data_IF_022669533966
#
_entry.id   IF_022669533966
#
_cell.length_a   1.000
_cell.length_b   1.000
_cell.length_c   1.000
_cell.angle_alpha   90.00
_cell.angle_beta   90.00
_cell.angle_gamma   90.00
#
_symmetry.space_group_name_H-M   'P 1'
#
loop_
_entity.id
_entity.type
_entity.pdbx_description
1 polymer ?
#
# COMPACT_ATOMS: atom_id res chain seq x y z
N UNK A 1 17.29 -17.68 -34.91
CA UNK A 1 16.90 -18.84 -34.21
C UNK A 1 16.79 -19.90 -33.55
N UNK A 2 17.91 -19.88 -32.98
CA UNK A 2 18.15 -20.56 -31.54
C UNK A 2 18.28 -19.60 -30.15
N UNK A 3 19.12 -17.98 -30.46
CA UNK A 3 19.00 -17.09 -29.84
C UNK A 3 17.48 -16.42 -29.36
N UNK A 4 16.80 -16.39 -30.66
CA UNK A 4 14.98 -15.49 -30.42
C UNK A 4 14.80 -17.15 -29.37
N UNK A 5 14.61 -18.03 -29.81
CA UNK A 5 13.79 -18.79 -28.95
C UNK A 5 14.08 -18.63 -27.56
N UNK A 6 15.75 -18.59 -27.23
CA UNK A 6 16.35 -18.58 -25.73
C UNK A 6 15.71 -17.13 -25.34
N UNK A 7 15.55 -15.75 -26.25
CA UNK A 7 15.08 -14.93 -25.49
C UNK A 7 13.69 -15.36 -25.51
N UNK A 8 12.32 -16.04 -26.12
CA UNK A 8 11.30 -16.06 -25.82
C UNK A 8 11.25 -16.41 -24.41
N UNK A 9 11.75 -17.79 -24.39
CA UNK A 9 11.61 -18.76 -23.19
C UNK A 9 12.33 -17.40 -21.48
N UNK A 10 13.39 -17.16 -21.71
CA UNK A 10 13.54 -15.82 -20.45
C UNK A 10 12.47 -15.19 -20.15
N UNK A 11 12.17 -14.22 -21.37
CA UNK A 11 10.33 -13.44 -20.91
C UNK A 11 9.33 -13.83 -20.72
N UNK A 12 8.91 -15.38 -21.10
CA UNK A 12 8.01 -16.12 -20.87
C UNK A 12 8.48 -15.97 -18.90
N UNK A 13 9.77 -16.71 -18.74
CA UNK A 13 9.42 -16.70 -17.04
C UNK A 13 9.27 -15.68 -16.27
N UNK A 14 10.69 -14.49 -17.12
CA UNK A 14 10.25 -13.45 -16.27
C UNK A 14 8.79 -12.88 -15.87
N UNK A 15 7.88 -12.85 -16.54
CA UNK A 15 6.12 -12.36 -16.78
C UNK A 15 5.71 -13.45 -15.37
N UNK A 16 5.71 -14.76 -15.88
CA UNK A 16 5.17 -15.99 -14.81
C UNK A 16 5.66 -15.96 -13.09
N UNK A 17 6.74 -14.99 -13.39
CA UNK A 17 7.59 -14.64 -11.99
C UNK A 17 6.58 -13.48 -11.20
N UNK A 18 6.59 -12.62 -12.41
CA UNK A 18 6.15 -11.53 -11.62
C UNK A 18 4.67 -11.08 -11.45
N UNK A 19 3.96 -12.47 -12.98
CA UNK A 19 2.24 -12.09 -12.45
C UNK A 19 2.06 -12.71 -11.53
N UNK A 20 2.62 -13.53 -10.69
CA UNK A 20 2.49 -14.14 -9.37
C UNK A 20 1.87 -13.17 -8.02
N UNK A 21 2.85 -12.09 -8.01
CA UNK A 21 2.32 -10.33 -7.42
C UNK A 21 2.00 -9.31 -8.38
N UNK A 22 2.01 -9.22 -9.37
CA UNK A 22 1.66 -7.92 -10.06
C UNK A 22 0.62 -8.28 -10.71
N UNK A 23 0.09 -9.48 -11.14
CA UNK A 23 -0.69 -9.64 -11.91
C UNK A 23 -0.17 -9.61 -13.65
N UNK A 24 -0.69 -10.25 -14.46
CA UNK A 24 -0.86 -10.45 -15.84
C UNK A 24 -0.27 -9.25 -16.72
N UNK A 25 -0.90 -8.28 -16.98
CA UNK A 25 -1.03 -7.09 -17.14
C UNK A 25 0.34 -6.27 -17.29
N UNK A 26 0.07 -6.17 -15.86
CA UNK A 26 1.88 -5.20 -15.03
C UNK A 26 3.12 -6.07 -15.94
N UNK A 27 3.01 -7.17 -15.32
CA UNK A 27 3.71 -8.30 -15.58
C UNK A 27 4.52 -7.90 -17.10
N UNK A 28 3.44 -8.28 -17.70
CA UNK A 28 3.94 -7.91 -19.49
C UNK A 28 4.61 -6.56 -19.89
N UNK A 29 3.77 -5.16 -19.08
CA UNK A 29 4.04 -3.96 -19.55
C UNK A 29 5.67 -3.61 -19.31
N UNK A 30 5.73 -4.39 -17.66
CA UNK A 30 7.54 -4.03 -17.43
C UNK A 30 8.37 -5.13 -17.79
N UNK A 31 7.99 -6.02 -18.61
CA UNK A 31 8.96 -7.17 -19.11
C UNK A 31 9.38 -6.45 -20.37
N UNK A 32 8.44 -5.79 -21.67
CA UNK A 32 8.75 -5.19 -22.46
C UNK A 32 9.76 -3.91 -22.13
N UNK A 33 10.08 -3.22 -21.18
CA UNK A 33 10.97 -2.55 -20.76
C UNK A 33 12.18 -3.02 -20.36
N UNK A 34 12.64 -3.83 -19.78
CA UNK A 34 13.53 -4.91 -19.02
C UNK A 34 14.83 -4.90 -19.92
N UNK A 35 15.90 -4.34 -19.66
CA UNK A 35 17.06 -5.04 -19.83
C UNK A 35 17.90 -6.48 -20.06
N UNK A 36 18.41 -7.06 -20.78
CA UNK A 36 18.50 -8.56 -20.46
C UNK A 36 19.66 -8.81 -19.24
N UNK A 37 20.20 -7.70 -18.47
CA UNK A 37 20.75 -7.99 -17.48
C UNK A 37 19.68 -7.79 -16.46
N UNK A 38 18.75 -7.16 -16.86
CA UNK A 38 17.52 -7.35 -15.25
C UNK A 38 17.34 -8.30 -15.15
N UNK A 39 16.71 -8.73 -16.24
CA UNK A 39 15.79 -10.07 -16.78
C UNK A 39 16.92 -11.24 -16.28
N UNK A 40 17.80 -11.27 -16.49
CA UNK A 40 19.14 -11.89 -15.80
C UNK A 40 19.05 -11.96 -14.42
N UNK A 41 19.10 -10.70 -13.37
CA UNK A 41 18.99 -10.65 -12.24
C UNK A 41 17.68 -11.10 -11.49
N UNK A 42 16.77 -10.80 -11.83
CA UNK A 42 15.08 -11.60 -11.62
C UNK A 42 15.22 -12.83 -11.37
N UNK A 43 15.83 -13.42 -12.23
CA UNK A 43 15.45 -14.90 -12.64
C UNK A 43 16.56 -15.72 -12.04
N UNK A 44 18.24 -14.75 -11.77
CA UNK A 44 19.09 -15.47 -10.61
C UNK A 44 18.04 -15.76 -9.33
N UNK A 45 17.41 -14.57 -8.93
CA UNK A 45 17.43 -14.29 -7.60
C UNK A 45 16.37 -15.39 -7.00
N UNK A 46 15.09 -15.51 -8.17
CA UNK A 46 13.76 -16.19 -8.56
C UNK A 46 14.23 -17.72 -8.32
N UNK A 47 15.38 -18.22 -9.37
CA UNK A 47 16.38 -19.59 -9.36
C UNK A 47 16.59 -20.28 -7.74
N UNK A 48 17.61 -18.93 -6.79
CA UNK A 48 17.91 -19.12 -6.23
C UNK A 48 17.18 -18.92 -4.78
N UNK A 49 15.70 -18.15 -4.38
CA UNK A 49 15.50 -18.24 -3.55
C UNK A 49 14.07 -18.80 -3.61
N UNK A 50 13.22 -18.92 -4.89
CA UNK A 50 12.35 -19.56 -5.38
C UNK A 50 10.75 -18.04 -5.40
N UNK A 51 11.42 -16.84 -5.19
CA UNK A 51 10.50 -16.27 -4.49
C UNK A 51 11.53 -14.50 -4.81
N UNK A 52 11.03 -13.57 -5.66
CA UNK A 52 11.52 -12.63 -5.63
C UNK A 52 11.64 -11.97 -4.44
N UNK A 53 12.56 -11.12 -3.83
CA UNK A 53 12.40 -10.10 -2.69
C UNK A 53 11.45 -8.94 -2.71
N UNK A 54 10.79 -8.69 -2.21
CA UNK A 54 10.08 -7.19 -1.94
C UNK A 54 10.95 -6.23 -2.23
N UNK A 55 12.27 -6.10 -2.14
CA UNK A 55 13.29 -4.84 -2.76
C UNK A 55 13.35 -4.91 -4.07
N UNK A 56 13.42 -6.47 -4.61
CA UNK A 56 13.48 -6.36 -6.22
C UNK A 56 12.08 -6.03 -7.15
N UNK A 57 10.82 -6.34 -6.46
CA UNK A 57 9.71 -6.07 -6.69
C UNK A 57 9.42 -4.87 -7.17
N UNK A 58 9.80 -3.95 -5.73
CA UNK A 58 9.80 -2.68 -5.46
C UNK A 58 10.30 -1.99 -6.76
N UNK A 59 11.97 -2.25 -6.66
CA UNK A 59 12.44 -1.39 -7.74
C UNK A 59 11.87 -1.78 -9.46
N UNK A 60 11.62 -2.85 -9.46
CA UNK A 60 11.22 -3.58 -11.13
C UNK A 60 10.13 -2.21 -11.19
N UNK A 61 8.51 -2.12 -9.97
CA UNK A 61 7.26 -1.59 -10.40
C UNK A 61 7.89 -0.10 -10.15
N UNK A 62 9.14 0.50 -9.10
CA UNK A 62 9.42 2.07 -9.78
C UNK A 62 10.27 2.45 -10.63
N UNK A 63 10.66 1.58 -11.32
CA UNK A 63 11.08 1.99 -12.77
C UNK A 63 10.41 1.74 -13.80
N UNK A 64 9.95 0.92 -13.85
CA UNK A 64 8.68 0.40 -15.22
C UNK A 64 7.50 0.82 -15.19
N UNK A 65 6.78 0.58 -13.86
CA UNK A 65 5.30 1.25 -14.24
C UNK A 65 4.80 2.32 -13.38
N UNK A 66 5.59 2.64 -12.00
CA UNK A 66 5.31 3.68 -11.50
C UNK A 66 5.40 4.95 -12.56
N UNK A 67 4.69 5.88 -12.85
CA UNK A 67 5.27 6.97 -13.53
C UNK A 67 5.33 8.31 -12.45
N UNK A 68 4.45 8.51 -11.55
CA UNK A 68 4.32 9.75 -10.51
C UNK A 68 3.99 9.48 -9.33
N UNK A 69 4.22 10.66 -8.43
CA UNK A 69 4.19 10.72 -6.89
C UNK A 69 3.14 9.75 -6.64
N UNK A 70 2.02 9.60 -6.96
CA UNK A 70 0.89 8.99 -6.15
C UNK A 70 0.64 7.82 -6.14
N UNK A 71 1.12 7.06 -7.85
CA UNK A 71 1.65 5.67 -7.87
C UNK A 71 2.84 4.94 -7.03
N UNK A 72 3.55 5.66 -7.15
CA UNK A 72 4.47 5.31 -5.57
C UNK A 72 4.35 4.97 -4.59
N UNK A 73 3.15 5.91 -4.34
CA UNK A 73 2.91 6.19 -2.47
C UNK A 73 1.69 5.00 -2.62
N UNK A 74 1.04 5.23 -3.15
CA UNK A 74 -0.70 4.42 -3.08
C UNK A 74 -1.12 3.75 -3.87
N UNK A 75 0.12 3.40 -4.95
CA UNK A 75 -0.50 2.62 -6.14
C UNK A 75 -1.60 3.09 -7.45
N UNK A 76 -1.96 4.06 -7.25
CA UNK A 76 -2.66 4.67 -8.09
C UNK A 76 -2.04 6.17 -8.44
N UNK A 77 -1.75 6.04 -9.76
CA UNK A 77 -1.50 7.37 -11.04
C UNK A 77 -2.07 8.60 -10.81
N UNK A 78 -1.78 9.83 -10.74
CA UNK A 78 -2.12 10.92 -10.83
C UNK A 78 -1.33 11.88 -11.27
N UNK A 79 -1.75 13.45 -11.63
CA UNK A 79 -0.74 14.36 -12.17
C UNK A 79 -0.49 15.29 -10.77
N UNK A 80 -0.37 14.90 -9.83
CA UNK A 80 -0.49 16.00 -8.53
C UNK A 80 1.06 15.69 -8.43
N UNK A 81 1.45 17.27 -8.20
CA UNK A 81 2.97 17.69 -7.64
C UNK A 81 3.21 18.46 -6.39
N UNK A 82 4.06 17.87 -6.13
CA UNK A 82 3.67 18.44 -4.59
C UNK A 82 5.42 18.70 -4.01
N UNK A 83 6.05 19.34 -4.09
CA UNK A 83 7.74 19.21 -3.50
C UNK A 83 8.05 18.54 -4.67
N UNK A 84 8.05 19.32 -5.99
CA UNK A 84 8.91 18.61 -6.68
C UNK A 84 10.41 18.34 -6.55
N UNK A 85 10.95 19.56 -6.13
CA UNK A 85 12.59 19.02 -5.72
C UNK A 85 13.07 18.29 -4.54
N UNK A 86 11.72 18.03 -4.05
CA UNK A 86 11.62 16.85 -2.78
C UNK A 86 11.22 15.26 -3.69
N UNK A 87 10.09 15.39 -4.07
CA UNK A 87 9.14 14.11 -4.30
C UNK A 87 9.66 13.55 -5.46
N UNK A 88 10.28 14.72 -6.74
CA UNK A 88 10.22 13.82 -7.68
C UNK A 88 11.42 13.09 -8.03
N UNK A 89 12.70 12.96 -7.35
CA UNK A 89 13.79 12.48 -6.98
C UNK A 89 13.45 10.42 -6.66
N UNK A 90 11.70 10.67 -5.93
CA UNK A 90 11.26 9.45 -5.10
C UNK A 90 10.74 8.50 -6.34
N UNK A 91 10.52 8.91 -7.83
CA UNK A 91 10.43 8.31 -8.74
C UNK A 91 11.38 7.24 -9.22
N UNK A 92 11.62 5.67 -9.60
CA UNK A 92 12.51 5.21 -9.92
C UNK A 92 13.88 4.98 -8.62
N UNK A 93 13.73 5.65 -7.56
CA UNK A 93 14.34 5.37 -5.94
C UNK A 93 14.16 4.05 -5.55
N UNK A 94 13.38 3.28 -5.63
CA UNK A 94 12.92 1.89 -5.26
C UNK A 94 12.37 2.17 -3.62
N UNK A 95 11.99 3.62 -3.48
CA UNK A 95 11.40 3.84 -2.04
C UNK A 95 9.38 3.81 -2.37
N UNK A 96 8.99 3.19 -1.27
CA UNK A 96 7.40 3.03 -1.63
C UNK A 96 6.72 3.54 -0.49
N UNK A 97 5.15 4.00 -0.98
CA UNK A 97 4.27 3.89 0.62
C UNK A 97 4.97 5.14 1.08
N UNK A 98 3.93 5.16 2.05
CA UNK A 98 4.39 6.19 3.08
C UNK A 98 5.65 6.21 3.80
N UNK A 99 6.00 4.91 4.31
CA UNK A 99 7.25 4.68 5.10
C UNK A 99 8.46 5.33 4.20
N UNK A 100 8.66 4.41 2.67
CA UNK A 100 9.50 4.92 1.95
C UNK A 100 9.27 6.57 1.47
N UNK A 101 8.58 7.32 1.43
CA UNK A 101 8.43 8.86 1.47
C UNK A 101 9.22 9.23 2.81
N UNK A 102 8.74 9.21 4.03
CA UNK A 102 9.77 9.03 5.46
C UNK A 102 11.08 8.77 5.25
N UNK A 103 11.71 7.69 4.94
CA UNK A 103 13.13 7.40 4.72
C UNK A 103 13.78 8.42 3.51
N UNK A 104 13.10 8.80 2.23
CA UNK A 104 13.23 9.57 1.15
C UNK A 104 13.65 11.14 1.73
N UNK A 105 12.83 11.54 2.52
CA UNK A 105 12.72 12.84 3.28
C UNK A 105 14.25 13.01 3.85
N UNK A 106 14.17 11.73 4.69
CA UNK A 106 15.21 11.82 5.79
C UNK A 106 16.91 11.76 5.24
N UNK A 107 16.87 10.69 3.59
CA UNK A 107 18.14 10.78 3.13
C UNK A 107 18.39 11.94 2.48
N UNK A 108 17.51 13.19 2.07
CA UNK A 108 17.44 14.19 1.69
C UNK A 108 18.02 15.22 2.36
N UNK A 109 18.39 14.92 4.06
CA UNK A 109 18.66 16.01 5.39
C UNK A 109 17.77 16.41 6.12
N UNK A 110 16.24 15.71 5.77
CA UNK A 110 14.77 16.78 6.37
C UNK A 110 14.73 15.97 7.47
N UNK A 111 14.33 16.84 8.37
CA UNK A 111 13.11 15.77 9.43
C UNK A 111 12.01 15.81 9.47
N UNK A 112 11.39 15.09 10.10
CA UNK A 112 10.32 14.06 10.64
C UNK A 112 9.18 15.25 10.14
N UNK A 113 9.23 16.57 10.74
CA UNK A 113 8.14 17.63 10.64
C UNK A 113 8.27 18.32 8.79
N UNK A 114 9.16 17.94 8.34
CA UNK A 114 9.11 18.38 6.88
C UNK A 114 8.49 17.21 6.46
N UNK A 115 9.13 15.98 6.62
CA UNK A 115 7.84 14.47 5.99
C UNK A 115 6.04 14.62 6.55
N UNK A 116 6.07 14.99 7.30
CA UNK A 116 4.51 15.53 7.78
C UNK A 116 4.60 16.74 7.14
N UNK A 117 4.71 17.94 6.62
CA UNK A 117 4.27 18.97 5.59
C UNK A 117 4.47 18.47 4.74
N UNK A 118 5.27 18.03 3.86
CA UNK A 118 4.89 16.80 2.59
C UNK A 118 3.94 15.55 2.48
N UNK A 119 3.88 15.24 3.33
CA UNK A 119 2.70 14.40 3.28
C UNK A 119 1.50 14.88 3.23
N UNK A 120 1.44 15.92 3.85
CA UNK A 120 0.01 16.87 4.39
C UNK A 120 -0.20 17.86 3.04
N UNK A 121 0.49 18.18 2.27
CA UNK A 121 0.65 18.81 1.26
C UNK A 121 0.22 18.13 0.43
N UNK A 122 0.48 16.90 0.23
CA UNK A 122 -0.14 15.65 -0.92
C UNK A 122 -1.43 15.21 -0.44
N UNK A 123 -1.60 14.91 0.64
CA UNK A 123 -3.43 14.57 0.92
C UNK A 123 -4.05 15.61 0.69
N UNK A 124 -4.15 16.75 1.02
CA UNK A 124 -4.76 17.91 0.83
C UNK A 124 -4.56 17.69 -0.81
N UNK A 125 -3.74 18.04 -1.38
CA UNK A 125 -4.43 17.92 -2.77
C UNK A 125 -5.07 16.55 -3.33
N UNK A 126 -4.77 15.58 -2.73
CA UNK A 126 -5.64 14.30 -3.32
C UNK A 126 -7.03 14.59 -2.56
N UNK A 127 -7.35 15.27 -1.75
CA UNK A 127 -8.87 15.23 -1.53
C UNK A 127 -9.05 16.72 -2.13
N UNK A 128 -8.61 17.50 -2.84
CA UNK A 128 -9.07 19.01 -3.72
C UNK A 128 -9.64 17.98 -5.21
N UNK A 129 -8.50 16.72 -5.69
CA UNK A 129 -8.86 16.03 -6.82
C UNK A 129 -9.68 15.53 -6.65
N UNK A 130 -10.40 14.80 -5.33
CA UNK A 130 -11.00 13.98 -5.06
C UNK A 130 -12.67 14.53 -4.89
N UNK A 131 -12.68 15.75 -5.40
CA UNK A 131 -14.52 16.16 -5.75
C UNK A 131 -14.81 15.84 -7.88
N UNK A 132 -14.06 15.14 -7.94
CA UNK A 132 -13.53 14.02 -9.45
C UNK A 132 -13.93 13.21 -8.96
N UNK A 133 -15.03 12.41 -9.06
CA UNK A 133 -15.49 11.23 -8.96
C UNK A 133 -14.22 10.26 -9.24
N UNK A 134 -13.69 10.19 -10.63
CA UNK A 134 -12.82 9.37 -10.89
C UNK A 134 -11.33 9.16 -9.69
N UNK A 135 -11.41 10.25 -9.31
CA UNK A 135 -10.53 10.35 -7.86
C UNK A 135 -10.27 9.56 -6.85
N UNK A 136 -11.65 9.34 -6.19
CA UNK A 136 -12.25 8.86 -4.87
C UNK A 136 -11.34 7.71 -4.35
N UNK A 137 -11.39 6.58 -5.42
CA UNK A 137 -10.23 5.74 -5.24
C UNK A 137 -9.01 6.05 -4.81
N UNK A 138 -8.33 7.07 -5.29
CA UNK A 138 -6.50 7.55 -4.64
C UNK A 138 -7.26 7.99 -3.63
N UNK A 139 -7.94 8.92 -2.91
CA UNK A 139 -8.27 9.35 -1.69
C UNK A 139 -8.72 8.35 -0.76
N UNK A 140 -9.87 7.20 -1.39
CA UNK A 140 -9.93 5.99 -0.16
C UNK A 140 -8.23 5.49 0.39
N UNK A 141 -7.46 5.27 -0.93
CA UNK A 141 -6.13 4.41 -0.62
C UNK A 141 -5.51 5.10 0.02
N UNK A 142 -5.41 6.70 -0.22
CA UNK A 142 -4.30 7.35 0.44
C UNK A 142 -4.78 7.71 2.19
N UNK A 143 -5.66 7.62 1.79
CA UNK A 143 -6.44 8.13 3.65
C UNK A 143 -6.08 6.51 4.05
N UNK A 144 -6.28 5.34 3.80
CA UNK A 144 -6.07 3.95 4.51
C UNK A 144 -4.52 4.09 4.46
N UNK A 145 -3.76 4.14 3.63
CA UNK A 145 -1.91 3.48 3.80
C UNK A 145 -1.41 5.33 4.63
N UNK A 146 -2.09 6.34 4.91
CA UNK A 146 -1.68 6.95 5.72
C UNK A 146 -2.27 7.25 7.08
N UNK A 147 -3.34 6.18 7.31
CA UNK A 147 -3.56 5.90 8.45
C UNK A 147 -3.06 4.78 9.15
N UNK A 148 -3.05 3.68 8.30
CA UNK A 148 -1.99 2.72 8.79
C UNK A 148 -0.36 2.96 9.21
N UNK A 149 -0.15 3.63 8.16
CA UNK A 149 1.27 4.50 9.02
C UNK A 149 1.24 4.97 10.33
N UNK A 150 0.35 5.53 10.56
CA UNK A 150 0.61 6.03 11.81
C UNK A 150 -0.17 5.13 13.25
N UNK A 151 -0.69 3.89 12.88
CA UNK A 151 -1.05 3.22 13.92
C UNK A 151 -0.20 3.14 14.93
N UNK A 152 1.01 2.65 14.91
CA UNK A 152 2.15 2.66 15.77
C UNK A 152 2.83 4.00 16.60
N UNK A 153 2.21 5.10 16.09
CA UNK A 153 2.99 6.54 15.55
C UNK A 153 1.83 7.63 16.84
N UNK A 154 1.02 7.51 15.95
CA UNK A 154 -0.03 8.59 16.60
C UNK A 154 -1.85 8.15 16.44
N UNK A 155 -1.90 7.32 17.59
CA UNK A 155 -3.51 6.33 17.31
C UNK A 155 -4.50 7.54 16.90
N UNK A 156 -4.06 9.10 17.23
CA UNK A 156 -5.36 9.60 17.05
C UNK A 156 -5.08 9.85 15.52
N UNK A 157 -4.69 10.16 14.61
CA UNK A 157 -4.08 10.68 13.46
C UNK A 157 -4.92 9.50 12.66
N UNK A 158 -3.94 8.41 12.72
CA UNK A 158 -4.45 6.91 12.32
C UNK A 158 -5.89 6.79 12.55
N UNK A 159 -6.77 6.96 13.67
CA UNK A 159 -8.06 6.70 13.97
C UNK A 159 -8.88 7.71 12.82
N UNK A 160 -8.40 9.23 12.44
CA UNK A 160 -8.80 9.91 11.53
C UNK A 160 -8.86 9.87 10.26
N UNK A 161 -8.11 9.41 9.72
CA UNK A 161 -7.40 8.57 8.50
C UNK A 161 -8.01 7.70 7.54
N UNK A 162 -7.83 5.91 8.76
CA UNK A 162 -8.95 5.06 8.89
C UNK A 162 -10.33 5.09 8.47
N UNK A 163 -10.77 7.04 9.15
CA UNK A 163 -12.48 6.68 9.67
C UNK A 163 -12.82 6.82 7.90
N UNK A 164 -11.89 8.66 7.74
CA UNK A 164 -11.81 8.66 6.14
C UNK A 164 -12.07 7.64 4.92
N UNK A 165 -11.55 6.45 4.83
CA UNK A 165 -11.07 5.77 4.41
C UNK A 165 -11.91 4.93 4.30
N UNK A 166 -12.50 4.31 5.89
CA UNK A 166 -14.01 3.31 5.32
C UNK A 166 -15.84 4.22 5.11
N UNK A 167 -15.10 5.87 5.44
CA UNK A 167 -16.50 6.39 4.64
C UNK A 167 -16.13 6.03 2.83
N UNK A 168 -14.97 6.30 2.40
CA UNK A 168 -15.06 5.83 1.21
C UNK A 168 -14.84 4.54 0.66
N UNK A 169 -15.33 3.42 1.39
CA UNK A 169 -14.57 2.26 0.94
C UNK A 169 -15.32 1.72 0.02
N UNK A 170 -16.39 1.61 -0.19
CA UNK A 170 -16.64 1.54 -1.83
C UNK A 170 -16.16 1.91 -2.94
N UNK A 171 -15.25 2.42 -3.02
CA UNK A 171 -14.40 2.92 -4.04
C UNK A 171 -12.62 2.35 -3.73
N UNK A 172 -12.68 1.35 -2.78
CA UNK A 172 -11.58 0.85 -2.57
C UNK A 172 -12.38 -0.17 -3.39
N UNK A 173 -11.26 -0.78 -4.66
CA UNK A 173 -11.79 -2.29 -5.32
C UNK A 173 -10.99 -3.23 -4.50
N UNK A 174 -10.08 -3.23 -4.57
CA UNK A 174 -8.90 -4.01 -3.96
C UNK A 174 -9.01 -4.28 -2.70
N UNK A 175 -9.75 -6.33 -3.12
CA UNK A 175 -9.90 -6.66 -1.96
C UNK A 175 -8.56 -7.03 -0.68
N UNK A 176 -7.17 -6.60 -1.18
CA UNK A 176 -6.00 -6.44 0.11
C UNK A 176 -6.32 -5.34 0.98
N UNK A 177 -6.64 -4.08 0.18
CA UNK A 177 -6.70 -2.42 0.94
C UNK A 177 -7.83 -2.86 1.23
N UNK A 178 -9.14 -3.68 1.29
CA UNK A 178 -10.58 -3.78 2.00
C UNK A 178 -9.75 -4.32 3.25
N UNK A 179 -8.81 -5.72 3.54
CA UNK A 179 -8.35 -6.42 4.38
C UNK A 179 -7.63 -5.64 5.24
N UNK A 180 -6.91 -4.79 4.69
CA UNK A 180 -5.39 -3.63 5.31
C UNK A 180 -6.58 -3.07 6.37
N UNK A 181 -7.84 -2.10 5.77
CA UNK A 181 -8.78 -1.47 6.01
C UNK A 181 -9.31 -2.00 8.00
N UNK A 182 -9.60 -3.33 7.24
CA UNK A 182 -10.16 -4.51 8.25
C UNK A 182 -9.29 -4.62 9.64
N UNK A 183 -7.80 -4.93 9.64
CA UNK A 183 -6.90 -4.75 10.39
C UNK A 183 -6.65 -3.69 11.19
N UNK A 184 -6.72 -2.27 9.95
CA UNK A 184 -6.02 -1.36 10.91
C UNK A 184 -7.61 -0.77 12.03
N UNK A 185 -8.87 -1.42 11.67
CA UNK A 185 -9.70 -1.13 12.85
C UNK A 185 -9.93 -1.74 14.15
N UNK A 186 -9.19 -3.22 13.43
CA UNK A 186 -8.77 -4.40 14.41
C UNK A 186 -8.04 -4.15 15.54
N UNK A 187 -6.54 -3.18 14.81
CA UNK A 187 -5.64 -2.72 15.55
C UNK A 187 -6.15 -1.63 16.85
N UNK A 188 -6.49 -0.66 16.27
CA UNK A 188 -7.36 0.64 17.19
C UNK A 188 -8.03 -0.02 18.07
N UNK A 189 -9.20 -1.07 17.67
CA UNK A 189 -9.90 -1.30 18.95
C UNK A 189 -9.14 -2.16 19.78
N UNK A 190 -7.97 -2.89 19.31
CA UNK A 190 -7.66 -3.56 20.49
C UNK A 190 -6.54 -2.64 21.36
N UNK A 191 -5.99 -1.56 20.75
CA UNK A 191 -5.15 -0.43 21.36
C UNK A 191 -5.92 0.25 22.41
N UNK A 192 -7.68 0.63 21.96
CA UNK A 192 -8.53 1.04 22.67
C UNK A 192 -9.01 0.20 24.14
N UNK A 193 -9.23 -0.89 23.92
CA UNK A 193 -9.47 -1.58 24.94
C UNK A 193 -7.84 -1.61 25.66
N UNK A 194 -6.71 -1.36 25.48
CA UNK A 194 -5.32 -1.59 26.76
C UNK A 194 -5.55 0.02 27.28
N UNK A 195 -6.03 0.62 26.99
CA UNK A 195 -5.99 2.27 27.36
C UNK A 195 -7.54 2.16 28.14
N UNK A 196 -8.38 1.18 28.61
CA UNK A 196 -9.53 1.52 28.89
C UNK A 196 -10.32 2.36 28.53
N UNK A 197 -10.54 2.97 26.98
CA UNK A 197 -11.75 3.77 26.36
C UNK A 197 -12.61 2.32 25.73
N UNK A 198 -13.13 2.45 26.12
CA UNK A 198 -14.20 1.27 26.02
C UNK A 198 -14.80 1.33 24.99
N UNK A 199 -15.48 2.49 24.73
CA UNK A 199 -16.44 3.19 24.00
C UNK A 199 -16.23 3.27 22.43
N UNK A 200 -14.89 3.83 22.38
CA UNK A 200 -13.97 3.92 21.08
C UNK A 200 -13.62 2.74 20.78
N UNK A 201 -13.21 1.42 20.96
CA UNK A 201 -12.74 -0.41 21.19
C UNK A 201 -14.15 -0.61 19.96
N UNK A 202 -15.29 -0.60 21.04
CA UNK A 202 -16.50 -1.14 20.02
C UNK A 202 -16.67 -0.58 18.74
N UNK A 203 -16.63 1.49 19.03
CA UNK A 203 -16.96 1.72 17.81
C UNK A 203 -15.86 0.93 17.04
N UNK A 204 -14.78 0.88 16.74
CA UNK A 204 -13.51 0.61 16.14
C UNK A 204 -14.15 -0.95 15.47
N UNK A 205 -14.44 -1.99 16.81
CA UNK A 205 -14.48 -3.19 16.78
C UNK A 205 -16.00 -3.44 15.53
N UNK A 206 -16.58 -2.55 15.41
CA UNK A 206 -18.03 -2.28 14.74
C UNK A 206 -17.73 -2.53 13.20
N UNK A 207 -16.58 -1.27 12.95
CA UNK A 207 -16.44 -0.64 11.51
C UNK A 207 -15.67 -2.13 10.92
N UNK A 208 -14.98 -2.74 11.87
CA UNK A 208 -14.31 -3.91 11.56
C UNK A 208 -15.33 -5.01 11.03
N UNK A 209 -16.86 -5.11 12.09
CA UNK A 209 -17.18 -6.49 11.69
C UNK A 209 -18.20 -5.97 10.36
N UNK A 210 -18.38 -4.87 9.92
CA UNK A 210 -18.90 -4.20 9.04
C UNK A 210 -18.29 -4.99 7.72
N UNK A 211 -16.77 -4.84 7.50
CA UNK A 211 -15.77 -4.87 6.81
C UNK A 211 -15.93 -6.60 6.29
N UNK A 212 -15.73 -7.34 7.87
CA UNK A 212 -16.16 -8.80 7.81
C UNK A 212 -17.18 -8.89 6.75
N UNK A 213 -18.30 -8.35 7.37
CA UNK A 213 -19.76 -8.66 6.67
C UNK A 213 -19.70 -8.70 4.35
N UNK A 214 -18.98 -7.07 4.31
CA UNK A 214 -18.59 -7.04 3.07
C UNK A 214 -17.92 -7.78 2.46
N UNK A 215 -16.63 -8.43 3.01
CA UNK A 215 -15.23 -9.48 2.80
C UNK A 215 -16.26 -10.81 2.73
N UNK A 216 -16.70 -11.13 3.35
CA UNK A 216 -17.49 -12.47 3.48
C UNK A 216 -16.51 -13.44 3.54
N UNK A 217 -16.27 -14.57 2.72
CA UNK A 217 -15.79 -15.96 2.83
C UNK A 217 -13.92 -15.74 2.91
N UNK A 218 -14.01 -14.31 2.61
CA UNK A 218 -11.92 -13.97 1.91
C UNK A 218 -11.05 -13.63 3.13
N UNK A 219 -11.65 -13.80 4.17
CA UNK A 219 -10.57 -13.10 5.57
C UNK A 219 -9.81 -14.81 5.33
N UNK A 220 -8.27 -14.04 6.07
CA UNK A 220 -7.40 -15.31 6.39
C UNK A 220 -7.28 -15.60 7.46
N UNK A 221 -6.86 -16.74 8.07
CA UNK A 221 -6.59 -17.04 9.46
C UNK A 221 -6.11 -15.59 10.35
N UNK A 222 -4.74 -15.34 10.09
CA UNK A 222 -4.55 -14.35 11.36
C UNK A 222 -5.66 -12.92 11.07
N UNK A 223 -6.24 -12.01 10.17
CA UNK A 223 -6.96 -11.29 10.51
C UNK A 223 -8.42 -12.00 11.58
N UNK A 224 -9.03 -13.57 10.99
CA UNK A 224 -9.94 -14.35 11.56
C UNK A 224 -9.53 -14.16 13.34
N UNK A 225 -7.82 -14.59 13.61
CA UNK A 225 -7.61 -14.54 14.99
C UNK A 225 -7.46 -12.94 15.47
N UNK A 226 -7.14 -12.01 14.83
CA UNK A 226 -6.95 -11.06 15.71
C UNK A 226 -8.59 -10.35 15.84
N UNK A 227 -9.84 -11.11 15.04
CA UNK A 227 -11.05 -10.53 15.14
C UNK A 227 -11.55 -10.85 16.32
N UNK A 228 -11.37 -12.47 16.71
CA UNK A 228 -11.00 -13.36 17.87
C UNK A 228 -10.91 -12.56 18.90
N UNK A 229 -9.80 -12.52 19.23
CA UNK A 229 -8.98 -11.56 20.39
C UNK A 229 -9.46 -10.43 20.81
N UNK A 230 -9.52 -9.79 19.57
CA UNK A 230 -10.44 -8.15 20.02
C UNK A 230 -12.43 -8.68 20.70
N UNK A 231 -12.73 -9.87 20.30
CA UNK A 231 -14.28 -9.66 20.76
C UNK A 231 -13.90 -10.11 22.41
N UNK A 232 -13.01 -11.10 22.32
CA UNK A 232 -12.76 -11.43 23.66
C UNK A 232 -12.80 -10.60 25.08
N UNK A 233 -11.54 -9.79 24.30
CA UNK A 233 -11.50 -8.33 25.48
C UNK A 233 -12.40 -7.55 25.55
N UNK A 234 -13.44 -7.40 24.62
CA UNK A 234 -14.54 -6.59 24.57
C UNK A 234 -15.69 -7.39 25.60
N UNK A 235 -15.75 -8.51 25.70
CA UNK A 235 -16.59 -9.83 26.34
C UNK A 235 -16.62 -9.67 27.54
N UNK A 236 -14.86 -9.76 28.03
CA UNK A 236 -14.14 -9.62 29.19
C UNK A 236 -14.90 -8.73 30.59
N UNK A 237 -15.67 -7.86 30.16
CA UNK A 237 -15.45 -6.70 31.18
C UNK A 237 -17.36 -6.31 31.02
#
# INVERSE_FOLDING_TARGET
MLEDTLRSIVRKKVIEILEAKLGREIAEEIEKKLSYEERGRILKEYEKNKKLSEETYNYVLSKYYYRDLTSVLFGISSEIRVYPEITGSMIGSGKFGVVGLRKHIRELGYSDDKFEEVLQAIYVEIEKLARSPKYLELFAVASLEIGNFYLEQDCGKAEEYLSKAYELRSNIHDVQKLKKLLEGFLRLSSFYCRVKKMEKAKIMYERANNLVKELGNKLDASTSKLLREVNEKLGEL
#
